data_IF_309070166293
#
_entry.id   IF_309070166293
#
_cell.length_a   1.000
_cell.length_b   1.000
_cell.length_c   1.000
_cell.angle_alpha   90.00
_cell.angle_beta   90.00
_cell.angle_gamma   90.00
#
_symmetry.space_group_name_H-M   'P 1'
#
loop_
_entity.id
_entity.type
_entity.pdbx_description
1 polymer ?
#
# COMPACT_ATOMS: atom_id res chain seq x y z
N UNK A 1 3.82 -20.29 -9.25
CA UNK A 1 3.44 -19.55 -7.98
C UNK A 1 3.10 -20.14 -6.87
N UNK A 2 3.67 -20.03 -6.01
CA UNK A 2 3.47 -20.92 -4.94
C UNK A 2 2.10 -20.93 -3.95
N UNK A 3 1.58 -22.20 -4.48
CA UNK A 3 0.11 -21.84 -3.48
C UNK A 3 0.25 -21.58 -2.11
N UNK A 4 -0.15 -20.86 -1.49
CA UNK A 4 0.07 -20.27 0.16
C UNK A 4 -1.73 -21.02 0.59
N UNK A 5 -1.28 -21.52 1.71
CA UNK A 5 -2.24 -21.97 2.20
C UNK A 5 -3.26 -20.71 3.13
N UNK A 6 -4.10 -20.22 2.01
CA UNK A 6 -5.13 -19.04 3.07
C UNK A 6 -6.05 -19.49 3.86
N UNK A 7 -5.94 -19.93 5.08
CA UNK A 7 -6.67 -20.77 6.23
C UNK A 7 -8.02 -19.75 6.32
N UNK A 8 -7.98 -18.70 6.28
CA UNK A 8 -9.41 -17.77 6.25
C UNK A 8 -9.76 -17.42 4.52
N UNK A 9 -10.82 -17.92 4.31
CA UNK A 9 -11.17 -17.64 3.10
C UNK A 9 -11.77 -16.13 2.91
N UNK A 10 -11.34 -15.64 1.99
CA UNK A 10 -11.47 -13.78 1.85
C UNK A 10 -12.28 -13.59 1.50
N UNK A 11 -13.40 -12.41 1.62
CA UNK A 11 -14.99 -11.84 1.77
C UNK A 11 -15.01 -11.09 0.38
N UNK A 12 -13.45 -10.54 -0.11
CA UNK A 12 -13.22 -9.54 -1.00
C UNK A 12 -12.21 -10.40 -2.20
N UNK A 13 -12.94 -10.42 -3.52
CA UNK A 13 -11.95 -10.86 -4.72
C UNK A 13 -10.40 -10.31 -4.65
N UNK A 14 -9.90 -10.41 -5.17
CA UNK A 14 -8.33 -9.63 -5.37
C UNK A 14 -8.88 -8.34 -5.96
N UNK A 15 -9.80 -8.06 -7.37
CA UNK A 15 -9.74 -7.47 -7.82
C UNK A 15 -10.45 -6.24 -6.95
N UNK A 16 -11.42 -6.50 -6.26
CA UNK A 16 -12.18 -5.32 -5.02
C UNK A 16 -11.17 -5.20 -4.32
N UNK A 17 -9.98 -5.75 -3.85
CA UNK A 17 -8.77 -5.51 -2.99
C UNK A 17 -8.18 -4.31 -3.91
N UNK A 18 -7.73 -4.85 -5.02
CA UNK A 18 -6.94 -3.74 -5.53
C UNK A 18 -7.22 -2.54 -5.96
N UNK A 19 -9.11 -2.97 -6.47
CA UNK A 19 -9.74 -1.29 -6.60
C UNK A 19 -9.92 -0.51 -5.37
N UNK A 20 -9.78 -1.00 -4.19
CA UNK A 20 -10.24 -0.50 -2.58
C UNK A 20 -8.86 0.37 -2.97
N UNK A 21 -7.83 -0.11 -2.80
CA UNK A 21 -6.48 0.07 -2.51
C UNK A 21 -6.31 1.45 -3.60
N UNK A 22 -6.60 1.43 -5.04
CA UNK A 22 -6.62 2.69 -5.92
C UNK A 22 -7.49 3.42 -5.60
N UNK A 23 -8.21 3.54 -5.26
CA UNK A 23 -9.65 4.62 -4.73
C UNK A 23 -8.87 5.31 -3.28
N UNK A 24 -8.15 4.77 -2.18
CA UNK A 24 -7.92 4.53 -1.02
C UNK A 24 -6.44 5.68 -1.89
N UNK A 25 -6.23 5.39 -2.08
CA UNK A 25 -4.97 6.85 -2.93
C UNK A 25 -5.09 7.51 -3.27
N UNK A 26 -6.49 7.56 -4.31
CA UNK A 26 -6.84 8.64 -5.31
C UNK A 26 -7.53 9.63 -4.00
N UNK A 27 -8.31 9.19 -3.39
CA UNK A 27 -8.71 10.10 -1.62
C UNK A 27 -7.59 10.12 -0.27
N UNK A 28 -6.31 9.76 -0.95
CA UNK A 28 -5.12 10.21 -0.23
C UNK A 28 -5.35 9.80 0.83
N UNK A 29 -5.86 8.28 1.20
CA UNK A 29 -5.67 7.82 2.63
C UNK A 29 -4.72 6.43 2.41
N UNK A 30 -3.82 7.11 2.71
CA UNK A 30 -2.39 6.48 2.42
C UNK A 30 -1.66 5.57 3.82
N UNK A 31 -2.92 5.85 4.57
CA UNK A 31 -2.58 4.54 6.13
C UNK A 31 -3.45 3.57 6.18
N UNK A 32 -3.23 2.50 6.30
CA UNK A 32 -4.31 1.40 6.87
C UNK A 32 -4.84 1.78 7.83
N UNK A 33 -4.33 2.77 9.20
CA UNK A 33 -5.26 3.45 9.83
C UNK A 33 -6.74 4.22 9.76
N UNK A 34 -5.99 5.01 9.00
CA UNK A 34 -7.34 5.95 8.12
C UNK A 34 -7.80 4.35 7.23
N UNK A 35 -7.40 3.72 6.80
CA UNK A 35 -8.38 2.93 5.54
C UNK A 35 -9.40 2.57 6.52
N UNK A 36 -9.46 1.91 7.59
CA UNK A 36 -9.99 0.94 8.64
C UNK A 36 -11.02 2.18 9.60
N UNK A 37 -10.50 3.49 9.27
CA UNK A 37 -11.20 3.96 10.49
C UNK A 37 -12.41 4.49 9.39
N UNK A 38 -12.27 4.64 8.13
CA UNK A 38 -13.17 5.40 6.68
C UNK A 38 -14.73 3.76 6.80
N UNK A 39 -13.55 2.73 6.65
CA UNK A 39 -14.38 1.61 6.45
C UNK A 39 -15.40 1.13 7.47
N UNK A 40 -15.37 1.91 9.06
CA UNK A 40 -15.61 1.18 9.73
C UNK A 40 -17.54 1.88 10.07
N UNK A 41 -18.31 1.18 10.15
CA UNK A 41 -19.55 1.23 9.79
C UNK A 41 -20.16 1.50 8.45
N UNK A 42 -19.07 1.14 7.71
CA UNK A 42 -19.97 1.03 6.11
C UNK A 42 -19.77 -0.94 6.21
N UNK A 43 -20.67 -1.11 4.88
CA UNK A 43 -20.43 -2.20 4.67
C UNK A 43 -19.21 -3.60 4.24
N UNK A 44 -17.94 -2.59 4.29
CA UNK A 44 -16.90 -3.27 4.16
C UNK A 44 -16.55 -3.80 4.95
N UNK A 45 -16.88 -2.87 7.06
CA UNK A 45 -16.52 -3.53 7.91
C UNK A 45 -16.28 -5.15 8.14
N UNK A 46 -17.42 -5.09 7.99
CA UNK A 46 -17.73 -6.87 7.99
C UNK A 46 -17.39 -8.34 6.78
N UNK A 47 -16.54 -7.30 5.92
CA UNK A 47 -15.60 -7.78 4.54
C UNK A 47 -14.63 -7.87 4.58
N UNK A 48 -14.01 -7.04 5.12
CA UNK A 48 -12.56 -6.93 5.35
C UNK A 48 -11.61 -6.85 6.63
N UNK A 49 -11.21 -8.35 7.25
CA UNK A 49 -10.39 -8.20 8.35
C UNK A 49 -9.24 -8.27 8.12
N UNK A 50 -8.39 -7.49 8.93
CA UNK A 50 -7.06 -6.68 9.06
C UNK A 50 -5.82 -7.52 8.64
N UNK A 51 -6.07 -8.55 8.93
CA UNK A 51 -4.58 -9.64 8.52
C UNK A 51 -4.67 -10.25 7.26
N UNK A 52 -6.08 -10.72 6.91
CA UNK A 52 -6.53 -10.79 5.55
C UNK A 52 -6.20 -10.03 4.64
N UNK A 53 -6.42 -8.66 4.90
CA UNK A 53 -6.30 -7.52 4.08
C UNK A 53 -5.14 -7.39 3.60
N UNK A 54 -3.98 -7.37 5.09
CA UNK A 54 -2.65 -7.15 5.04
C UNK A 54 -1.60 -7.89 4.13
N UNK A 55 -2.23 -8.90 4.37
CA UNK A 55 -1.43 -10.31 3.94
C UNK A 55 -1.68 -9.89 1.98
N UNK A 56 -3.07 -10.02 1.70
CA UNK A 56 -3.33 -10.08 0.70
C UNK A 56 -2.94 -8.76 -0.24
N UNK A 57 -2.60 -7.40 0.65
CA UNK A 57 -2.40 -6.07 -0.24
C UNK A 57 -0.86 -6.31 -0.52
N UNK A 58 0.19 -6.88 0.43
CA UNK A 58 1.68 -7.51 0.29
C UNK A 58 1.80 -8.73 -1.06
N UNK A 59 0.61 -9.25 -1.02
CA UNK A 59 1.40 -10.35 -2.27
C UNK A 59 0.47 -9.80 -3.77
N UNK A 60 -0.63 -8.49 -3.71
CA UNK A 60 -0.78 -7.65 -4.47
C UNK A 60 -0.30 -6.56 -5.16
N UNK A 61 1.37 -6.49 -4.29
CA UNK A 61 1.54 -4.81 -4.48
C UNK A 61 2.48 -5.18 -5.76
N UNK A 62 2.89 -6.18 -6.29
CA UNK A 62 4.07 -6.15 -7.98
C UNK A 62 2.59 -5.72 -8.83
N UNK A 63 1.45 -6.32 -9.12
CA UNK A 63 0.03 -6.18 -9.81
C UNK A 63 -0.59 -4.59 -9.32
N UNK A 64 -0.37 -4.33 -8.64
CA UNK A 64 -0.80 -2.40 -8.21
C UNK A 64 -0.09 -1.72 -9.17
N UNK A 65 1.36 -2.24 -8.65
CA UNK A 65 2.29 -1.19 -8.83
C UNK A 65 2.53 -1.50 -10.43
N UNK A 66 2.37 -2.24 -11.62
CA UNK A 66 1.83 -2.27 -12.44
C UNK A 66 1.02 -1.25 -13.16
N UNK A 67 0.12 -1.22 -12.68
CA UNK A 67 -1.20 -0.83 -12.66
C UNK A 67 -1.32 0.70 -12.38
N UNK A 68 0.06 1.19 -11.81
CA UNK A 68 0.16 2.48 -11.43
C UNK A 68 1.22 3.14 -12.43
N UNK A 69 2.16 2.31 -12.76
CA UNK A 69 3.13 2.57 -13.86
C UNK A 69 2.51 2.81 -15.01
N UNK A 70 1.34 2.04 -15.52
CA UNK A 70 0.18 2.38 -16.60
C UNK A 70 -0.23 3.31 -16.35
N UNK A 71 -0.32 3.93 -15.68
CA UNK A 71 -1.49 5.08 -15.15
C UNK A 71 -0.48 6.02 -15.42
N UNK A 72 0.17 5.99 -14.76
CA UNK A 72 1.47 6.88 -14.96
C UNK A 72 2.11 7.66 -16.57
N UNK A 73 2.44 6.17 -17.45
CA UNK A 73 2.50 6.54 -18.36
C UNK A 73 1.43 7.05 -19.16
N UNK A 74 0.37 7.02 -19.09
CA UNK A 74 -0.68 7.49 -20.04
C UNK A 74 -1.18 9.04 -19.38
N UNK A 75 -1.04 9.32 -17.98
CA UNK A 75 -1.08 10.73 -17.79
C UNK A 75 -0.38 11.36 -17.63
N UNK A 76 1.21 11.31 -18.03
CA UNK A 76 2.68 11.65 -18.56
C UNK A 76 2.26 12.34 -19.67
N UNK A 77 1.81 12.10 -20.65
CA UNK A 77 1.62 12.45 -21.93
C UNK A 77 0.42 13.70 -22.20
N UNK A 78 -0.34 13.77 -20.72
CA UNK A 78 -1.34 14.88 -20.73
C UNK A 78 -1.14 16.39 -19.96
N UNK A 79 0.19 16.12 -19.28
CA UNK A 79 0.46 17.23 -18.15
C UNK A 79 2.07 17.67 -18.55
N UNK A 80 2.10 18.58 -18.45
CA UNK A 80 3.64 19.42 -18.54
C UNK A 80 4.32 19.66 -17.16
N UNK A 81 3.13 19.20 -16.12
CA UNK A 81 3.61 19.60 -14.38
C UNK A 81 3.39 18.65 -13.44
N UNK A 82 3.96 17.96 -13.09
CA UNK A 82 4.40 16.77 -12.12
C UNK A 82 4.25 17.47 -10.35
N UNK A 83 3.89 17.48 -9.45
CA UNK A 83 3.98 17.80 -8.56
C UNK A 83 3.92 16.37 -7.81
N UNK A 84 5.10 15.98 -7.36
CA UNK A 84 4.98 14.25 -6.40
C UNK A 84 5.04 14.94 -5.21
N UNK A 85 4.03 14.88 -4.31
CA UNK A 85 4.11 14.24 -2.79
C UNK A 85 5.04 13.18 -2.48
N UNK A 86 5.89 13.79 -1.77
CA UNK A 86 6.65 12.58 -1.01
C UNK A 86 5.82 12.47 0.20
N UNK A 87 5.25 11.18 0.31
CA UNK A 87 4.94 10.58 1.59
C UNK A 87 6.04 10.13 2.11
N UNK A 88 6.90 10.64 2.40
CA UNK A 88 8.54 9.96 3.24
C UNK A 88 7.79 8.78 4.00
N UNK A 89 7.93 7.70 3.27
CA UNK A 89 8.14 6.28 4.15
C UNK A 89 9.41 6.32 5.56
N UNK A 90 8.76 6.26 6.67
CA UNK A 90 9.87 5.85 7.99
C UNK A 90 10.26 4.59 7.67
N UNK A 91 11.74 4.46 7.32
CA UNK A 91 12.56 3.35 6.62
C UNK A 91 12.94 2.69 8.34
N UNK A 92 12.96 3.59 9.64
CA UNK A 92 13.76 2.99 10.92
C UNK A 92 12.89 4.45 11.58
N UNK A 93 12.42 4.12 13.15
CA UNK A 93 11.69 4.87 14.11
C UNK A 93 13.01 5.13 14.80
N UNK A 94 13.07 6.01 15.07
CA UNK A 94 14.43 6.59 16.05
C UNK A 94 15.13 6.04 17.18
N UNK A 95 14.42 5.04 17.67
CA UNK A 95 14.55 4.45 19.15
C UNK A 95 15.21 3.06 18.49
N UNK A 96 14.93 2.63 17.56
CA UNK A 96 15.68 1.62 16.32
C UNK A 96 16.37 1.72 15.30
N UNK A 97 16.88 3.06 15.35
CA UNK A 97 18.23 3.39 14.30
C UNK A 97 19.49 2.67 14.74
N UNK A 98 19.86 2.33 16.01
CA UNK A 98 21.08 1.54 16.38
C UNK A 98 21.00 0.04 15.59
N UNK A 99 19.97 -0.32 15.51
CA UNK A 99 19.81 -2.12 15.19
C UNK A 99 19.50 -2.18 13.78
N UNK A 100 19.08 -0.39 12.80
CA UNK A 100 19.29 -1.15 11.30
C UNK A 100 20.64 -0.96 10.51
N UNK A 101 20.95 -2.14 9.94
CA UNK A 101 22.14 -2.30 9.21
C UNK A 101 21.94 -1.22 7.67
N UNK A 102 20.39 -0.60 7.65
CA UNK A 102 20.70 0.26 6.74
C UNK A 102 21.09 1.75 6.59
N UNK A 103 21.82 2.02 5.35
CA UNK A 103 22.77 3.71 6.54
C UNK A 103 23.31 3.46 7.61
N UNK A 104 23.85 2.62 7.52
CA UNK A 104 24.85 2.21 8.67
C UNK A 104 26.11 3.08 8.80
N UNK A 105 26.64 3.54 7.14
CA UNK A 105 27.83 4.36 6.84
C UNK A 105 28.14 6.02 7.63
N UNK A 106 29.42 5.39 8.47
CA UNK A 106 29.72 6.50 8.82
C UNK A 106 30.27 7.46 7.60
N UNK A 107 29.45 8.52 7.22
CA UNK A 107 30.45 9.42 6.64
C UNK A 107 31.78 10.02 7.67
N UNK A 108 33.08 9.59 6.88
CA UNK A 108 33.70 9.88 7.58
C UNK A 108 34.17 11.42 6.88
N UNK A 109 34.42 12.44 7.90
CA UNK A 109 35.29 13.58 7.32
C UNK A 109 36.17 13.91 7.16
#
# INVERSE_FOLDING_TARGET
MTSFKQIRQPKLSDLELVALNLTAEYMSYNSELHIFRIIKETYLDVKIERSIYNKRRRKLFDYTEKIRQRLSEKISHLSNLFIVDLTPIEICKMGRAKRSSICSTTISY
#
